data_IF_197332650490
#
_entry.id   IF_197332650490
#
_cell.length_a   1.000
_cell.length_b   1.000
_cell.length_c   1.000
_cell.angle_alpha   90.00
_cell.angle_beta   90.00
_cell.angle_gamma   90.00
#
_symmetry.space_group_name_H-M   'P 1'
#
loop_
_entity.id
_entity.type
_entity.pdbx_description
1 polymer ?
#
# COMPACT_ATOMS: atom_id res chain seq x y z
N UNK A 1 -20.10 14.46 -8.81
CA UNK A 1 -18.80 13.50 -9.47
C UNK A 1 -17.65 14.44 -9.73
N UNK A 2 -17.79 15.36 -10.63
CA UNK A 2 -16.49 16.09 -10.68
C UNK A 2 -15.63 17.31 -9.96
N UNK A 3 -16.71 17.68 -9.23
CA UNK A 3 -16.58 18.47 -8.10
C UNK A 3 -15.79 18.23 -7.06
N UNK A 4 -15.99 16.69 -6.65
CA UNK A 4 -15.69 16.12 -5.83
C UNK A 4 -14.04 16.07 -6.24
N UNK A 5 -13.73 15.49 -7.89
CA UNK A 5 -12.75 15.08 -8.20
C UNK A 5 -11.51 16.15 -7.78
N UNK A 6 -12.33 17.00 -8.69
CA UNK A 6 -11.07 18.66 -8.14
C UNK A 6 -10.99 18.66 -6.99
N UNK A 7 -11.91 18.66 -5.92
CA UNK A 7 -11.43 18.69 -4.35
C UNK A 7 -10.33 18.04 -4.27
N UNK A 8 -10.56 16.98 -4.73
CA UNK A 8 -9.02 15.76 -4.22
C UNK A 8 -7.86 16.13 -4.57
N UNK A 9 -7.60 16.43 -6.10
CA UNK A 9 -6.92 16.29 -7.00
C UNK A 9 -5.91 18.04 -6.44
N UNK A 10 -6.79 18.62 -6.36
CA UNK A 10 -6.24 19.84 -5.82
C UNK A 10 -6.09 20.60 -4.27
N UNK A 11 -6.61 19.60 -3.49
CA UNK A 11 -6.49 19.27 -2.31
C UNK A 11 -4.79 20.14 -2.18
N UNK A 12 -4.42 20.84 -0.80
CA UNK A 12 -3.13 21.62 -0.48
C UNK A 12 -2.30 20.19 0.41
N UNK A 13 -3.08 19.21 0.72
CA UNK A 13 -2.08 18.10 1.57
C UNK A 13 -2.12 17.47 0.34
N UNK A 14 -2.64 16.52 -0.78
CA UNK A 14 -2.46 15.81 -1.99
C UNK A 14 -1.47 16.65 -2.62
N UNK A 15 -1.07 18.14 -2.92
CA UNK A 15 -0.57 18.76 -3.54
C UNK A 15 0.86 18.61 -2.71
N UNK A 16 1.22 19.35 -1.26
CA UNK A 16 2.52 18.95 -0.82
C UNK A 16 2.87 17.41 -0.65
N UNK A 17 1.92 16.25 -0.62
CA UNK A 17 2.92 14.82 -1.06
C UNK A 17 3.16 15.02 -2.20
N UNK A 18 2.50 15.06 -2.83
CA UNK A 18 2.97 15.21 -4.83
C UNK A 18 4.07 15.93 -4.67
N UNK A 19 4.65 17.36 -4.38
CA UNK A 19 5.79 18.12 -4.98
C UNK A 19 6.54 16.81 -3.90
N UNK A 20 6.48 16.69 -2.78
CA UNK A 20 7.41 15.73 -1.63
C UNK A 20 8.40 14.40 -2.48
N UNK A 21 6.68 13.41 -3.13
CA UNK A 21 7.51 12.48 -3.93
C UNK A 21 8.18 12.98 -5.30
N UNK A 22 7.90 13.91 -5.87
CA UNK A 22 8.55 15.00 -6.94
C UNK A 22 10.34 14.91 -6.32
N UNK A 23 10.24 15.82 -5.30
CA UNK A 23 11.06 16.27 -4.76
C UNK A 23 12.42 14.92 -4.57
N UNK A 24 11.69 13.46 -3.43
CA UNK A 24 12.44 12.88 -3.33
C UNK A 24 13.23 11.67 -4.72
N UNK A 25 12.24 12.17 -5.34
CA UNK A 25 12.84 11.39 -6.64
C UNK A 25 14.49 12.23 -7.50
N UNK A 26 14.02 13.69 -7.25
CA UNK A 26 15.42 14.68 -7.75
C UNK A 26 16.37 14.14 -7.07
N UNK A 27 15.71 14.09 -5.98
CA UNK A 27 17.18 13.76 -4.51
C UNK A 27 18.27 12.72 -4.84
N UNK A 28 17.22 11.66 -5.10
CA UNK A 28 17.84 10.46 -5.36
C UNK A 28 18.76 10.50 -6.89
N UNK A 29 18.48 10.88 -7.86
CA UNK A 29 18.65 11.31 -9.31
C UNK A 29 18.10 12.34 -9.71
N UNK A 30 18.95 13.45 -10.28
CA UNK A 30 18.63 15.01 -11.28
C UNK A 30 17.61 14.46 -12.41
N UNK A 31 18.26 13.57 -13.07
CA UNK A 31 16.90 13.28 -14.15
C UNK A 31 16.11 12.30 -13.75
N UNK A 32 15.46 12.32 -12.77
CA UNK A 32 14.39 11.22 -12.39
C UNK A 32 13.25 12.30 -11.81
N UNK A 33 13.11 13.57 -11.49
CA UNK A 33 12.15 14.60 -11.25
C UNK A 33 10.90 13.82 -12.08
N UNK A 34 10.51 13.63 -13.71
CA UNK A 34 10.06 13.25 -14.87
C UNK A 34 9.43 12.29 -14.18
N UNK A 35 10.06 11.17 -13.95
CA UNK A 35 9.71 9.91 -12.85
C UNK A 35 8.54 10.19 -11.96
N UNK A 36 9.13 11.18 -11.33
CA UNK A 36 8.27 11.29 -10.09
C UNK A 36 7.00 11.65 -10.41
N UNK A 37 6.97 12.66 -11.35
CA UNK A 37 6.00 13.29 -11.97
C UNK A 37 4.82 12.22 -12.80
N UNK A 38 5.26 11.14 -13.38
CA UNK A 38 4.86 10.18 -13.88
C UNK A 38 3.95 9.46 -13.03
N UNK A 39 5.22 9.44 -11.88
CA UNK A 39 4.72 8.40 -10.64
C UNK A 39 3.22 8.72 -9.74
N UNK A 40 3.44 10.11 -9.49
CA UNK A 40 1.98 10.82 -9.20
C UNK A 40 0.99 11.21 -10.64
N UNK A 41 0.92 11.20 -11.43
CA UNK A 41 0.02 11.06 -12.60
C UNK A 41 -0.69 9.75 -12.06
N UNK A 42 0.04 8.48 -12.62
CA UNK A 42 -0.43 6.72 -12.72
C UNK A 42 -1.13 6.94 -11.30
N UNK A 43 -0.14 7.63 -10.44
CA UNK A 43 -1.42 7.16 -9.05
C UNK A 43 -2.53 7.40 -9.00
N UNK A 44 -2.47 9.11 -9.49
CA UNK A 44 -3.70 9.69 -9.09
C UNK A 44 -4.77 8.41 -10.06
N UNK A 45 -4.53 8.80 -11.44
CA UNK A 45 -5.61 8.09 -12.21
C UNK A 45 -6.27 6.60 -11.47
N UNK A 46 -5.40 5.40 -10.97
CA UNK A 46 -5.18 4.52 -10.48
C UNK A 46 -6.59 4.75 -9.34
N UNK A 47 -5.92 6.01 -8.41
CA UNK A 47 -6.64 6.17 -7.25
C UNK A 47 -8.41 6.57 -7.40
N UNK A 48 -8.33 7.31 -8.44
CA UNK A 48 -9.54 8.17 -8.74
C UNK A 48 -10.16 6.89 -9.70
N UNK A 49 -10.16 5.94 -10.03
CA UNK A 49 -10.77 4.67 -10.85
C UNK A 49 -11.37 4.15 -10.13
N UNK A 50 -10.23 3.57 -8.88
CA UNK A 50 -10.36 2.58 -8.08
C UNK A 50 -11.42 2.86 -6.97
N UNK A 51 -10.85 4.28 -6.39
CA UNK A 51 -12.48 4.90 -5.68
C UNK A 51 -14.00 4.66 -6.71
N UNK A 52 -13.65 5.27 -7.53
CA UNK A 52 -14.95 4.84 -8.35
C UNK A 52 -15.54 3.57 -8.28
N UNK A 53 -14.77 2.43 -8.52
CA UNK A 53 -15.12 1.27 -8.29
C UNK A 53 -15.75 0.84 -7.12
N UNK A 54 -14.86 1.32 -6.02
CA UNK A 54 -15.68 0.93 -4.64
C UNK A 54 -16.89 1.59 -4.40
N UNK A 55 -17.15 2.62 -4.52
CA UNK A 55 -17.88 3.78 -4.16
C UNK A 55 -19.19 2.80 -5.71
N UNK A 56 -19.10 2.76 -6.44
CA UNK A 56 -20.44 1.67 -7.15
C UNK A 56 -20.60 0.49 -6.67
N UNK A 57 -19.44 -0.25 -5.77
CA UNK A 57 -19.47 -1.56 -5.06
C UNK A 57 -20.36 -1.02 -4.09
N UNK A 58 -20.35 -0.06 -3.72
CA UNK A 58 -21.49 0.38 -2.00
C UNK A 58 -20.34 0.64 -0.66
N UNK A 59 -18.94 0.58 -1.19
CA UNK A 59 -18.17 0.19 -0.13
C UNK A 59 -18.11 1.82 0.45
N UNK A 60 -18.50 2.72 1.35
CA UNK A 60 -18.69 4.12 1.94
C UNK A 60 -17.88 3.97 3.05
N UNK A 61 -16.95 4.94 3.57
CA UNK A 61 -16.03 4.77 4.88
C UNK A 61 -16.46 5.69 5.17
N UNK A 62 -16.99 6.10 6.81
CA UNK A 62 -17.67 7.40 7.09
C UNK A 62 -15.74 7.63 7.62
N UNK A 63 -15.67 9.30 7.63
CA UNK A 63 -14.35 9.41 8.12
C UNK A 63 -14.69 9.44 9.77
N UNK A 64 -13.71 9.28 10.46
CA UNK A 64 -14.24 9.50 12.50
C UNK A 64 -12.29 9.92 12.82
N UNK A 65 -12.69 10.19 13.48
CA UNK A 65 -11.65 10.79 14.65
C UNK A 65 -10.41 9.96 14.69
N UNK A 66 -11.46 8.73 15.32
CA UNK A 66 -10.40 7.49 15.48
C UNK A 66 -9.55 7.38 13.92
N UNK A 67 -9.88 7.54 13.08
CA UNK A 67 -9.09 7.40 11.44
C UNK A 67 -8.18 8.53 11.62
N UNK A 68 -7.90 8.96 12.29
CA UNK A 68 -6.78 10.33 12.46
C UNK A 68 -5.51 9.48 12.87
N UNK A 69 -5.79 8.65 14.08
CA UNK A 69 -4.45 8.23 15.12
C UNK A 69 -3.89 6.83 13.87
N UNK A 70 -4.39 6.37 12.82
CA UNK A 70 -3.90 5.67 12.13
C UNK A 70 -2.29 6.09 11.63
N UNK A 71 -2.46 7.42 11.16
CA UNK A 71 -1.14 8.25 10.71
C UNK A 71 0.14 7.90 11.65
N UNK A 72 0.09 8.98 12.96
CA UNK A 72 1.00 8.23 13.98
C UNK A 72 1.32 7.42 14.27
N UNK A 73 0.37 6.15 13.88
CA UNK A 73 0.88 4.45 14.59
C UNK A 73 1.48 4.09 13.39
N UNK A 74 1.02 4.29 12.29
CA UNK A 74 1.70 3.95 10.79
C UNK A 74 3.26 4.42 10.47
N UNK A 75 3.24 5.64 11.18
CA UNK A 75 4.73 6.18 10.87
C UNK A 75 5.63 5.65 12.31
N UNK A 76 4.95 5.37 13.46
CA UNK A 76 5.40 4.62 14.75
C UNK A 76 6.07 2.96 14.49
N UNK A 77 5.00 2.55 13.64
CA UNK A 77 5.64 1.03 13.03
C UNK A 77 6.17 0.88 11.87
N UNK A 78 6.36 1.96 10.99
CA UNK A 78 7.27 2.02 10.03
C UNK A 78 8.77 2.47 10.78
N UNK A 79 9.22 3.22 11.67
CA UNK A 79 10.21 3.29 12.13
C UNK A 79 10.82 2.75 12.83
N UNK A 80 10.10 1.19 13.30
CA UNK A 80 10.66 0.18 13.92
C UNK A 80 11.09 -0.47 12.78
N UNK A 81 9.91 -0.92 11.80
CA UNK A 81 10.21 -1.83 10.52
C UNK A 81 9.27 -0.78 9.69
N UNK A 82 9.76 -1.10 8.56
CA UNK A 82 9.80 0.01 7.28
C UNK A 82 8.70 -0.73 6.59
N UNK A 83 8.52 -2.66 6.61
CA UNK A 83 7.50 -3.10 5.69
C UNK A 83 6.41 -3.01 6.64
N UNK A 84 6.37 -2.39 8.62
CA UNK A 84 4.65 -2.06 9.19
C UNK A 84 4.39 -1.27 9.05
N UNK A 85 4.92 -0.24 8.16
CA UNK A 85 4.10 0.55 7.59
C UNK A 85 2.46 0.60 6.74
N UNK A 86 2.95 -0.68 6.33
CA UNK A 86 1.68 -1.41 5.81
C UNK A 86 0.40 -1.26 6.17
N UNK A 87 -1.14 -1.04 5.88
CA UNK A 87 -2.34 -1.07 6.73
C UNK A 87 -2.41 -2.43 6.68
N UNK A 88 -1.91 -3.31 6.00
CA UNK A 88 -1.98 -4.90 6.37
C UNK A 88 -1.75 -5.59 7.49
N UNK A 89 -0.73 -4.08 8.13
CA UNK A 89 -0.18 -4.72 9.89
C UNK A 89 -0.64 -4.06 10.48
N UNK A 90 -0.99 -2.49 10.01
CA UNK A 90 -1.69 -1.63 11.22
C UNK A 90 -2.93 -1.62 11.79
N UNK A 91 -3.60 -2.24 11.01
CA UNK A 91 -5.08 -2.32 10.82
C UNK A 91 -5.49 -3.57 11.37
N UNK A 92 -4.76 -4.88 11.62
CA UNK A 92 -4.78 -5.82 12.72
C UNK A 92 -4.13 -5.35 13.60
N UNK A 93 -3.43 -4.71 14.09
CA UNK A 93 -2.88 -4.53 15.22
C UNK A 93 -3.69 -3.65 16.15
N UNK A 94 -4.02 -2.67 15.10
CA UNK A 94 -5.00 -1.33 16.08
C UNK A 94 -6.23 -2.24 17.03
N UNK A 95 -6.88 -3.25 15.71
CA UNK A 95 -8.17 -4.12 16.38
C UNK A 95 -7.74 -4.41 17.61
N UNK A 96 -6.66 -5.18 17.77
CA UNK A 96 -5.66 -6.44 18.68
C UNK A 96 -5.81 -5.78 19.51
N UNK A 97 -5.50 -4.07 19.57
CA UNK A 97 -4.98 -3.58 20.45
C UNK A 97 -6.20 -3.01 21.45
N UNK A 98 -7.32 -2.58 20.40
CA UNK A 98 -9.07 -2.35 21.03
C UNK A 98 -8.79 -3.29 22.07
N UNK A 99 -9.24 -4.59 21.02
CA UNK A 99 -9.57 -5.71 22.16
C UNK A 99 -9.06 -6.23 23.59
N UNK A 100 -7.76 -5.74 23.42
CA UNK A 100 -7.13 -5.82 24.48
C UNK A 100 -7.49 -5.09 25.84
N UNK A 101 -7.20 -3.81 25.59
CA UNK A 101 -7.96 -2.28 25.94
C UNK A 101 -9.35 -2.89 26.76
N UNK A 102 -10.25 -3.31 25.89
CA UNK A 102 -11.54 -3.69 26.24
C UNK A 102 -11.37 -4.48 27.26
N UNK A 103 -10.83 -5.43 27.46
CA UNK A 103 -10.49 -6.42 28.40
C UNK A 103 -10.12 -6.22 29.65
N UNK A 104 -8.91 -5.54 29.57
CA UNK A 104 -9.04 -4.66 30.73
C UNK A 104 -10.08 -3.48 31.19
N UNK A 105 -11.09 -3.12 30.53
CA UNK A 105 -11.88 -2.34 30.90
C UNK A 105 -11.99 -0.92 30.43
N UNK A 106 -11.34 -0.83 29.62
CA UNK A 106 -11.01 0.72 29.10
C UNK A 106 -11.65 0.24 27.70
N UNK A 107 -13.05 0.36 27.51
CA UNK A 107 -13.81 0.94 26.42
C UNK A 107 -13.35 2.18 25.72
N UNK A 108 -11.91 2.58 24.64
CA UNK A 108 -11.53 3.25 23.96
C UNK A 108 -12.45 3.67 22.46
N UNK A 109 -13.36 4.43 22.65
CA UNK A 109 -13.84 4.85 21.31
C UNK A 109 -13.29 4.65 20.12
N UNK A 110 -11.98 5.31 20.21
CA UNK A 110 -11.04 5.60 18.71
C UNK A 110 -10.26 4.37 18.04
N UNK A 111 -11.17 2.88 18.70
CA UNK A 111 -10.69 1.71 18.17
C UNK A 111 -11.62 1.26 17.24
N UNK A 112 -12.99 1.93 17.52
CA UNK A 112 -13.95 1.10 16.94
C UNK A 112 -13.96 1.91 15.47
N UNK A 113 -13.35 1.11 14.53
CA UNK A 113 -12.90 1.16 13.54
C UNK A 113 -13.65 0.27 12.35
N UNK A 114 -14.41 1.06 11.14
CA UNK A 114 -15.03 0.14 10.30
C UNK A 114 -14.17 -1.00 9.50
N UNK A 115 -13.34 -1.71 10.48
CA UNK A 115 -12.70 -3.08 9.90
C UNK A 115 -13.09 -3.71 8.81
N UNK A 116 -13.84 -3.91 8.87
CA UNK A 116 -14.83 -5.05 7.51
C UNK A 116 -14.61 -3.92 5.80
N UNK A 117 -14.40 -2.67 6.15
CA UNK A 117 -14.51 -2.11 4.89
C UNK A 117 -13.04 -1.46 4.30
N UNK A 118 -12.06 -1.29 5.95
CA UNK A 118 -10.26 -1.52 5.36
C UNK A 118 -10.20 -2.79 5.16
N UNK A 119 -10.35 -3.81 5.43
CA UNK A 119 -10.08 -5.28 4.58
C UNK A 119 -9.99 -4.58 3.50
N UNK A 120 -11.25 -4.28 2.45
CA UNK A 120 -11.43 -4.47 1.54
C UNK A 120 -10.19 -3.56 0.65
N UNK A 121 -10.36 -1.74 1.29
CA UNK A 121 -10.25 -0.77 0.70
C UNK A 121 -8.63 -1.14 0.48
N UNK A 122 -7.45 -2.29 1.54
CA UNK A 122 -6.43 -2.77 1.60
C UNK A 122 -6.12 -3.62 0.35
N UNK A 123 -7.46 -4.35 -0.05
CA UNK A 123 -7.17 -5.12 -0.82
C UNK A 123 -7.12 -4.31 -2.34
N UNK A 124 -7.86 -3.43 -2.47
CA UNK A 124 -7.72 -2.48 -3.73
C UNK A 124 -5.98 -1.49 -3.35
N UNK A 125 -5.81 -1.36 -2.09
CA UNK A 125 -4.37 -0.63 -2.46
C UNK A 125 -3.58 -1.57 -3.02
N UNK A 126 -3.15 -2.72 -2.67
CA UNK A 126 -2.44 -3.62 -3.18
C UNK A 126 -2.77 -4.25 -4.65
N UNK A 127 -4.06 -4.09 -4.87
CA UNK A 127 -4.43 -4.37 -6.73
C UNK A 127 -3.64 -2.93 -7.40
N UNK A 128 -4.33 -2.23 -6.98
CA UNK A 128 -2.96 -0.56 -7.14
C UNK A 128 -1.30 -0.97 -7.49
N UNK A 129 -1.60 -1.34 -5.98
CA UNK A 129 0.51 -1.42 -5.99
C UNK A 129 0.58 -2.74 -6.90
N UNK A 130 -0.42 -3.98 -7.10
CA UNK A 130 0.46 -4.78 -7.93
C UNK A 130 0.33 -4.38 -9.47
N UNK A 131 -0.24 -3.57 -10.10
CA UNK A 131 -0.60 -3.37 -11.27
C UNK A 131 0.93 -2.12 -11.76
N UNK A 132 0.65 -1.36 -10.97
CA UNK A 132 2.22 -0.28 -10.92
C UNK A 132 3.15 -0.70 -11.12
N UNK A 133 3.48 -1.85 -10.05
CA UNK A 133 4.86 -2.65 -9.89
C UNK A 133 4.99 -3.38 -10.87
N UNK A 134 3.81 -4.13 -11.67
CA UNK A 134 4.46 -4.90 -12.74
C UNK A 134 4.80 -4.06 -14.03
N UNK A 135 4.30 -3.28 -14.19
CA UNK A 135 4.07 -1.73 -15.22
C UNK A 135 5.43 -0.97 -15.24
N UNK A 136 5.49 -0.44 -14.08
CA UNK A 136 6.58 0.94 -14.12
C UNK A 136 7.74 0.17 -12.91
N UNK A 137 7.40 -0.70 -12.12
CA UNK A 137 8.62 -0.84 -10.46
C UNK A 137 10.02 -0.55 -10.97
N UNK A 138 10.18 -1.39 -12.32
CA UNK A 138 11.39 -1.08 -13.09
C UNK A 138 11.98 -0.11 -13.67
N UNK A 139 11.91 0.93 -13.86
CA UNK A 139 12.04 1.88 -14.30
C UNK A 139 12.64 2.71 -13.74
N UNK A 140 13.94 3.23 -14.03
CA UNK A 140 15.18 3.98 -13.20
C UNK A 140 15.83 3.29 -11.63
N UNK A 141 16.26 2.26 -11.89
CA UNK A 141 16.43 0.99 -10.67
C UNK A 141 18.11 1.94 -10.30
N UNK A 142 18.34 1.92 -9.39
CA UNK A 142 19.88 2.34 -8.75
C UNK A 142 20.49 0.89 -8.71
N UNK A 143 22.00 1.36 -8.66
CA UNK A 143 22.74 0.16 -8.95
C UNK A 143 23.09 0.12 -7.64
N UNK A 144 23.40 -1.30 -6.96
CA UNK A 144 23.87 -1.43 -5.54
C UNK A 144 24.73 -2.87 -5.42
N UNK A 145 25.80 -2.44 -4.88
CA UNK A 145 25.86 -3.87 -4.72
C UNK A 145 25.48 -4.77 -3.84
N UNK A 146 25.51 -6.01 -4.33
CA UNK A 146 24.24 -7.36 -3.49
C UNK A 146 25.32 -8.58 -2.57
N UNK A 147 25.24 -8.68 -1.78
CA UNK A 147 26.39 -9.76 -1.24
C UNK A 147 25.68 -10.81 -1.20
N UNK A 148 26.34 -12.52 -2.00
CA UNK A 148 25.51 -13.63 -1.93
C UNK A 148 26.13 -14.60 -1.13
N UNK A 149 26.59 -14.08 -0.11
CA UNK A 149 27.29 -14.90 1.11
C UNK A 149 29.11 -15.38 0.45
N UNK A 150 29.02 -15.16 -0.39
CA UNK A 150 30.72 -15.39 -1.12
C UNK A 150 31.05 -13.98 -1.79
N UNK A 151 30.70 -13.93 -2.59
CA UNK A 151 31.51 -12.29 -3.27
C UNK A 151 29.90 -11.56 -3.36
N UNK A 152 30.67 -10.11 -3.45
CA UNK A 152 30.10 -8.95 -4.09
C UNK A 152 29.36 -9.31 -5.51
N UNK A 153 28.49 -8.82 -5.81
CA UNK A 153 27.74 -8.88 -7.60
C UNK A 153 27.15 -7.43 -7.05
N UNK A 154 26.75 -6.95 -8.61
CA UNK A 154 26.30 -5.96 -9.06
C UNK A 154 24.37 -6.24 -9.10
N UNK A 155 24.03 -5.31 -8.68
CA UNK A 155 22.25 -5.56 -8.48
C UNK A 155 21.53 -4.25 -8.69
N UNK A 156 20.66 -4.35 -8.65
CA UNK A 156 19.60 -3.35 -8.88
C UNK A 156 18.78 -2.75 -8.07
N UNK A 157 18.19 -1.49 -7.17
CA UNK A 157 17.66 -1.74 -6.20
C UNK A 157 16.24 -0.94 -6.93
N UNK A 158 15.16 -1.67 -7.17
CA UNK A 158 14.07 -0.61 -7.64
C UNK A 158 13.24 0.05 -6.30
N UNK A 159 12.62 1.14 -6.57
CA UNK A 159 12.31 1.91 -5.41
C UNK A 159 11.31 2.97 -5.99
N UNK A 160 10.19 2.79 -5.32
CA UNK A 160 8.59 3.51 -6.12
C UNK A 160 7.92 4.22 -5.21
N UNK A 161 7.59 5.23 -5.43
CA UNK A 161 6.19 5.84 -4.63
C UNK A 161 5.31 6.41 -5.20
N UNK A 162 4.10 5.86 -5.04
CA UNK A 162 2.35 6.29 -5.59
C UNK A 162 1.59 7.13 -4.49
N UNK A 163 1.28 8.26 -4.61
CA UNK A 163 0.43 8.84 -4.19
C UNK A 163 -0.99 8.58 -4.81
N UNK A 164 -1.95 7.98 -3.86
CA UNK A 164 -3.22 7.16 -4.36
C UNK A 164 -4.35 8.50 -3.63
N UNK A 165 -4.91 9.37 -4.21
CA UNK A 165 -5.99 9.92 -4.15
C UNK A 165 -7.29 8.84 -3.79
N UNK A 166 -8.00 8.94 -2.54
CA UNK A 166 -9.37 7.75 -2.26
C UNK A 166 -10.05 9.01 -1.98
N UNK A 167 -11.30 9.10 -3.03
CA UNK A 167 -12.59 9.22 -2.72
C UNK A 167 -13.40 8.70 -2.31
N UNK A 168 -13.54 9.15 -1.11
CA UNK A 168 -14.67 8.34 -0.24
C UNK A 168 -16.12 9.17 -0.33
N UNK A 169 -16.72 8.91 -0.91
CA UNK A 169 -18.30 9.50 -1.21
C UNK A 169 -19.07 9.66 -0.05
N UNK A 170 -18.52 10.48 0.74
CA UNK A 170 -19.32 10.56 1.90
C UNK A 170 -20.40 12.42 1.75
N UNK A 171 -21.28 12.56 2.26
CA UNK A 171 -22.10 13.86 1.68
C UNK A 171 -20.75 15.21 1.92
N UNK A 172 -20.06 14.73 2.98
CA UNK A 172 -18.82 15.87 2.86
C UNK A 172 -17.57 15.16 2.21
N UNK A 173 -17.16 15.88 1.08
CA UNK A 173 -16.00 14.78 0.57
C UNK A 173 -14.63 15.07 1.04
N UNK A 174 -14.67 14.31 1.94
CA UNK A 174 -12.82 14.65 2.84
C UNK A 174 -12.40 13.52 2.23
N UNK A 175 -11.34 14.07 1.34
CA UNK A 175 -10.51 13.20 0.91
C UNK A 175 -9.33 12.83 1.93
N UNK A 176 -9.04 11.55 1.25
CA UNK A 176 -8.19 10.18 2.35
C UNK A 176 -6.73 10.38 1.16
N UNK A 177 -5.63 10.16 1.84
CA UNK A 177 -4.33 9.78 0.85
C UNK A 177 -3.28 8.95 1.03
N UNK A 178 -3.78 7.89 0.28
CA UNK A 178 -2.48 6.50 0.60
C UNK A 178 -1.00 7.27 -0.07
N UNK A 179 -0.06 6.42 0.43
CA UNK A 179 1.00 6.71 -0.18
C UNK A 179 1.39 5.37 -0.42
N UNK A 180 1.82 4.83 -1.81
CA UNK A 180 2.37 3.19 -1.67
C UNK A 180 3.55 3.37 -1.95
N UNK A 181 4.19 2.66 -1.27
CA UNK A 181 5.73 2.12 -1.62
C UNK A 181 5.78 1.13 -1.96
N UNK A 182 6.77 0.92 -3.20
CA UNK A 182 7.31 -0.34 -3.58
C UNK A 182 8.75 -0.11 -3.23
N UNK A 183 9.73 -1.29 -2.81
CA UNK A 183 11.23 -1.14 -2.33
C UNK A 183 11.79 -2.86 -2.79
N UNK A 184 12.42 -3.22 -3.36
CA UNK A 184 13.05 -4.29 -4.05
C UNK A 184 14.50 -4.15 -4.04
N UNK A 185 15.10 -5.41 -4.19
CA UNK A 185 16.03 -5.35 -4.97
C UNK A 185 16.53 -6.60 -5.36
N UNK A 186 16.84 -6.80 -7.19
CA UNK A 186 17.52 -7.93 -7.41
C UNK A 186 18.36 -7.95 -9.06
N UNK A 187 18.38 -8.78 -9.83
CA UNK A 187 19.41 -8.87 -10.51
C UNK A 187 18.79 -8.65 -11.80
N UNK A 188 17.68 -8.74 -11.68
CA UNK A 188 16.43 -8.47 -13.04
C UNK A 188 15.44 -7.47 -12.79
N UNK A 189 15.73 -6.49 -12.71
CA UNK A 189 14.26 -5.75 -12.48
C UNK A 189 13.16 -5.98 -13.23
N UNK A 190 12.96 -5.76 -14.04
CA UNK A 190 11.45 -6.32 -15.22
C UNK A 190 11.50 -7.44 -14.77
N UNK A 191 12.09 -8.73 -14.85
CA UNK A 191 10.95 -9.76 -14.44
C UNK A 191 11.02 -10.00 -12.65
N UNK A 192 11.92 -9.17 -11.61
CA UNK A 192 11.62 -8.99 -10.79
C UNK A 192 10.27 -8.37 -10.18
N UNK A 193 10.00 -7.21 -10.37
CA UNK A 193 8.71 -6.46 -10.62
C UNK A 193 7.29 -7.19 -11.39
N UNK A 194 7.50 -8.06 -12.17
CA UNK A 194 6.91 -8.46 -12.93
C UNK A 194 6.37 -10.13 -11.63
N UNK A 195 7.25 -10.20 -11.45
CA UNK A 195 6.70 -11.21 -10.28
C UNK A 195 6.33 -10.82 -9.32
N UNK A 196 6.58 -10.00 -8.66
CA UNK A 196 6.31 -9.77 -7.78
C UNK A 196 5.17 -8.46 -7.10
N UNK A 197 5.01 -8.25 -9.04
CA UNK A 197 3.88 -7.56 -8.84
C UNK A 197 2.19 -8.23 -9.19
N UNK A 198 2.57 -9.78 -9.92
CA UNK A 198 1.77 -10.58 -9.95
C UNK A 198 1.42 -11.23 -8.57
N UNK A 199 2.06 -11.11 -7.75
CA UNK A 199 1.90 -11.83 -6.11
C UNK A 199 1.15 -10.78 -5.45
N UNK A 200 1.36 -9.94 -6.02
CA UNK A 200 1.05 -8.42 -5.49
C UNK A 200 -0.86 -8.24 -5.34
N UNK A 201 -1.01 -8.63 -7.01
CA UNK A 201 -2.54 -8.68 -7.32
C UNK A 201 -3.04 -9.68 -6.22
N UNK A 202 -2.33 -11.36 -6.48
CA UNK A 202 -3.20 -12.19 -6.26
C UNK A 202 -3.64 -11.86 -4.97
N UNK A 203 -2.59 -11.22 -4.21
CA UNK A 203 -2.78 -11.23 -2.40
C UNK A 203 -3.74 -9.88 -2.98
N UNK A 204 -3.65 -8.81 -3.28
CA UNK A 204 -5.21 -7.87 -3.79
C UNK A 204 -6.51 -8.59 -3.37
N UNK A 205 -6.42 -9.51 -4.66
CA UNK A 205 -7.77 -10.25 -4.68
C UNK A 205 -7.84 -11.20 -3.45
N UNK A 206 -7.52 -11.64 -2.78
CA UNK A 206 -7.32 -12.38 -2.05
C UNK A 206 -8.13 -11.83 -0.41
N UNK A 207 -7.69 -10.37 -0.22
CA UNK A 207 -7.84 -9.55 0.62
C UNK A 207 -9.20 -9.36 0.47
N UNK A 208 -9.63 -8.70 -0.70
CA UNK A 208 -10.45 -8.30 -0.86
C UNK A 208 -11.73 -9.32 -0.57
N UNK A 209 -11.84 -10.59 -0.93
CA UNK A 209 -12.61 -11.86 -0.99
C UNK A 209 -12.50 -12.01 0.60
N UNK A 210 -11.36 -12.24 1.39
CA UNK A 210 -11.65 -11.62 3.01
C UNK A 210 -12.85 -10.59 3.52
N UNK A 211 -12.70 -9.52 2.93
CA UNK A 211 -13.56 -8.67 2.82
C UNK A 211 -14.70 -8.57 2.77
N UNK A 212 -14.91 -9.59 1.12
CA UNK A 212 -16.54 -9.66 1.51
C UNK A 212 -17.06 -10.76 2.29
N UNK A 213 -16.26 -11.74 2.17
CA UNK A 213 -16.32 -13.00 3.11
C UNK A 213 -17.30 -12.50 4.84
N UNK A 214 -15.80 -11.29 5.61
CA UNK A 214 -16.23 -11.20 6.93
C UNK A 214 -18.00 -10.19 6.42
N UNK A 215 -18.00 -9.29 5.40
CA UNK A 215 -19.29 -8.19 5.33
C UNK A 215 -20.47 -9.45 4.73
N UNK A 216 -20.42 -10.45 4.76
CA UNK A 216 -21.62 -11.51 4.52
C UNK A 216 -21.85 -12.36 5.97
N UNK A 217 -20.65 -12.13 6.99
CA UNK A 217 -20.86 -12.84 7.73
C UNK A 217 -20.35 -14.07 8.03
N UNK A 218 -19.92 -14.88 6.36
CA UNK A 218 -19.40 -15.99 6.57
C UNK A 218 -18.05 -16.31 7.06
N UNK A 219 -17.54 -15.82 7.39
CA UNK A 219 -16.08 -15.35 8.39
C UNK A 219 -16.05 -14.28 9.09
N UNK A 220 -15.31 -14.78 10.54
CA UNK A 220 -15.32 -13.85 11.82
C UNK A 220 -14.18 -12.81 11.62
N UNK A 221 -14.71 -11.87 11.91
CA UNK A 221 -13.61 -10.51 11.47
C UNK A 221 -12.03 -10.87 12.11
N UNK A 222 -12.44 -11.61 13.15
CA UNK A 222 -10.75 -11.51 14.24
C UNK A 222 -9.75 -12.58 12.73
N UNK A 223 -10.75 -13.75 12.61
CA UNK A 223 -9.70 -14.77 11.76
C UNK A 223 -9.23 -13.99 10.15
N UNK A 224 -10.09 -12.78 9.66
CA UNK A 224 -9.27 -12.14 8.60
C UNK A 224 -8.40 -11.01 8.63
N UNK A 225 -8.76 -10.46 10.18
CA UNK A 225 -7.57 -9.56 10.65
C UNK A 225 -6.17 -10.09 11.07
N UNK A 226 -6.43 -11.33 11.25
CA UNK A 226 -4.95 -12.13 11.01
C UNK A 226 -4.15 -13.04 10.28
N UNK A 227 -5.37 -13.02 9.12
CA UNK A 227 -4.59 -13.83 8.00
C UNK A 227 -3.62 -13.02 7.18
N UNK A 228 -4.41 -11.45 7.49
CA UNK A 228 -3.80 -10.40 6.26
C UNK A 228 -2.43 -10.48 6.45
N UNK A 229 -1.90 -9.79 7.53
CA UNK A 229 -0.02 -9.92 7.87
C UNK A 229 0.31 -11.29 7.59
N UNK A 230 -0.15 -12.13 7.94
CA UNK A 230 0.76 -13.41 7.64
C UNK A 230 0.62 -13.56 6.04
N UNK A 231 -0.46 -13.16 5.05
CA UNK A 231 -0.57 -13.95 3.82
C UNK A 231 0.46 -11.82 3.10
N UNK A 232 0.36 -11.07 4.19
CA UNK A 232 1.54 -10.26 3.34
C UNK A 232 3.05 -10.24 3.86
N UNK A 233 3.33 -11.51 4.80
CA UNK A 233 4.79 -11.76 4.93
C UNK A 233 4.81 -13.12 4.12
N UNK A 234 3.96 -14.13 3.81
CA UNK A 234 4.10 -15.07 2.50
C UNK A 234 4.22 -14.42 1.57
N UNK A 235 3.93 -13.14 0.95
CA UNK A 235 4.53 -12.62 -0.51
C UNK A 235 5.77 -12.73 -0.37
N UNK A 236 6.67 -12.07 0.79
CA UNK A 236 8.00 -11.62 0.85
C UNK A 236 9.19 -12.91 1.20
N UNK A 237 8.17 -14.27 1.31
CA UNK A 237 8.82 -15.45 1.14
C UNK A 237 9.23 -15.47 -0.28
N UNK A 238 9.05 -15.07 -1.22
CA UNK A 238 9.43 -14.95 -2.95
C UNK A 238 10.57 -14.57 -2.14
N UNK A 239 11.38 -13.25 -1.61
CA UNK A 239 12.67 -12.83 -1.94
C UNK A 239 13.71 -13.78 -1.07
N UNK A 240 13.20 -14.92 -0.74
CA UNK A 240 14.01 -15.67 -0.20
C UNK A 240 14.47 -17.01 -0.33
N UNK A 241 14.02 -17.29 -2.15
CA UNK A 241 14.12 -18.34 -2.83
C UNK A 241 15.44 -17.78 -3.59
N UNK A 242 16.58 -18.33 -3.72
CA UNK A 242 17.74 -17.89 -4.79
C UNK A 242 17.51 -18.05 -5.59
N UNK A 243 17.54 -16.79 -6.44
CA UNK A 243 18.12 -16.69 -7.59
C UNK A 243 18.61 -17.27 -8.35
N UNK A 244 18.44 -18.57 -9.13
CA UNK A 244 19.53 -19.36 -9.89
C UNK A 244 19.93 -18.03 -10.81
N UNK A 245 20.70 -18.27 -10.88
CA UNK A 245 21.51 -17.54 -11.94
C UNK A 245 21.17 -18.34 -13.29
N UNK A 246 20.28 -18.10 -14.11
CA UNK A 246 20.49 -18.65 -15.49
C UNK A 246 21.79 -17.80 -16.15
N UNK A 247 23.30 -18.20 -15.83
CA UNK A 247 24.56 -17.92 -16.58
C UNK A 247 24.19 -18.79 -17.78
N UNK A 248 24.09 -17.68 -18.80
CA UNK A 248 24.01 -17.45 -20.31
C UNK A 248 25.25 -17.92 -20.61
N UNK A 249 25.71 -19.62 -20.84
CA UNK A 249 27.29 -19.93 -21.06
C UNK A 249 27.27 -18.83 -22.76
#
# INVERSE_FOLDING_TARGET
MLNNLYLVVFDAIFLIIAILIVYMYKRENETWEITGVKDVYRGTILGILFSSIMSVGGINIKLTFGMLLLIPLTLLMTSVNPKWGCYSYVIPFTYFLGEVLETFGYNITWFNLPYNQFIVLIGFLHLIEGILVMRYGSENTKEVPIFNGKNITKGYMMKKFWPIPLIIFSTDAMPIYAILGYMDIGYDPQNKTGQMGKIILVYGLFIILLGILTQKQLMPLNLALLIMPIGHELMFLVNYIPFRKKVKL
#
